data_IF_547960109286
#
_entry.id   IF_547960109286
#
_cell.length_a   1.000
_cell.length_b   1.000
_cell.length_c   1.000
_cell.angle_alpha   90.00
_cell.angle_beta   90.00
_cell.angle_gamma   90.00
#
_symmetry.space_group_name_H-M   'P 1'
#
loop_
_entity.id
_entity.type
_entity.pdbx_description
1 polymer ?
#
# COMPACT_ATOMS: atom_id res chain seq x y z
N UNK A 1 -19.65 -8.56 19.13
CA UNK A 1 -19.45 -7.12 19.05
C UNK A 1 -18.33 -6.80 18.09
N UNK A 2 -17.39 -6.37 17.02
CA UNK A 2 -16.03 -5.67 16.63
C UNK A 2 -15.20 -5.15 17.88
N UNK A 3 -14.42 -5.80 18.05
CA UNK A 3 -13.28 -5.19 19.25
C UNK A 3 -12.54 -4.21 17.95
N UNK A 4 -12.16 -3.26 19.22
CA UNK A 4 -11.34 -2.28 18.71
C UNK A 4 -10.07 -2.06 19.69
N UNK A 5 -8.65 -1.73 19.22
CA UNK A 5 -7.44 -1.13 19.82
C UNK A 5 -7.41 0.29 19.83
N UNK A 6 -7.35 0.84 20.36
CA UNK A 6 -6.92 2.27 20.51
C UNK A 6 -5.83 2.60 20.92
N UNK A 7 -5.06 3.35 20.30
CA UNK A 7 -3.66 3.89 20.74
C UNK A 7 -3.54 5.64 21.06
N UNK A 8 -3.75 6.11 22.01
CA UNK A 8 -3.19 7.64 23.06
C UNK A 8 -2.24 7.71 23.02
N UNK A 9 -1.55 8.94 22.33
CA UNK A 9 -0.25 9.02 22.80
C UNK A 9 0.24 10.59 22.37
N UNK A 10 1.39 10.77 23.09
CA UNK A 10 2.03 11.83 22.58
C UNK A 10 3.65 12.07 23.00
N UNK A 11 4.16 12.55 22.07
CA UNK A 11 5.74 12.63 21.85
C UNK A 11 6.18 14.06 22.00
N UNK A 12 7.32 14.01 22.54
CA UNK A 12 7.92 14.96 22.80
C UNK A 12 8.16 15.98 21.55
N UNK A 13 7.87 17.09 21.44
CA UNK A 13 8.29 18.23 20.05
C UNK A 13 9.69 17.63 19.19
N UNK A 14 10.66 17.79 19.66
CA UNK A 14 11.91 17.33 19.57
C UNK A 14 12.40 16.07 20.14
N UNK A 15 13.44 15.58 19.67
CA UNK A 15 13.74 15.24 17.93
C UNK A 15 12.22 15.17 17.45
N UNK A 16 12.09 16.38 16.44
CA UNK A 16 11.27 15.30 15.34
C UNK A 16 11.06 14.37 14.65
N UNK A 17 12.46 13.68 14.13
CA UNK A 17 12.34 12.32 14.17
C UNK A 17 11.83 11.09 14.40
N UNK A 18 11.43 11.20 15.75
CA UNK A 18 10.61 10.28 16.55
C UNK A 18 9.37 10.16 16.34
N UNK A 19 8.60 11.78 16.30
CA UNK A 19 7.11 11.85 15.79
C UNK A 19 6.72 11.08 14.29
N UNK A 20 8.04 11.46 13.79
CA UNK A 20 7.99 11.48 11.76
C UNK A 20 7.65 9.33 12.16
N UNK A 21 8.64 8.82 12.61
CA UNK A 21 8.81 7.45 12.93
C UNK A 21 7.46 6.93 13.27
N UNK A 22 7.12 7.80 14.54
CA UNK A 22 5.84 6.45 15.09
C UNK A 22 4.76 6.95 14.16
N UNK A 23 4.51 8.26 12.87
CA UNK A 23 3.45 7.99 12.18
C UNK A 23 3.29 7.77 10.92
N UNK A 24 4.73 7.07 10.64
CA UNK A 24 4.86 6.11 9.41
C UNK A 24 4.68 4.90 10.12
N UNK A 25 4.99 4.10 10.98
CA UNK A 25 4.35 3.04 11.83
C UNK A 25 3.11 2.54 12.27
N UNK A 26 2.43 3.63 12.52
CA UNK A 26 0.76 3.65 12.29
C UNK A 26 -0.03 3.56 11.13
N UNK A 27 0.59 4.10 10.09
CA UNK A 27 0.27 4.36 8.68
C UNK A 27 0.75 2.75 8.39
N UNK A 28 1.71 2.49 8.47
CA UNK A 28 1.88 1.12 8.15
C UNK A 28 1.14 -0.33 8.35
N UNK A 29 0.60 0.27 9.54
CA UNK A 29 -0.43 -1.13 10.53
C UNK A 29 -2.02 -0.98 9.64
N UNK A 30 -1.84 -0.22 8.81
CA UNK A 30 -3.60 0.73 8.79
C UNK A 30 -4.29 1.27 9.37
N UNK A 31 -3.70 1.67 10.52
CA UNK A 31 -4.49 2.48 11.84
C UNK A 31 -4.74 3.66 11.07
N UNK A 32 -6.29 4.40 11.19
CA UNK A 32 -6.77 5.71 11.50
C UNK A 32 -6.54 6.77 12.32
N UNK A 33 -6.27 8.00 12.35
CA UNK A 33 -6.72 9.15 13.46
C UNK A 33 -7.80 9.15 13.60
N UNK A 34 -8.35 9.06 14.83
CA UNK A 34 -9.81 9.86 15.10
C UNK A 34 -9.51 11.28 15.49
N UNK A 35 -8.28 11.50 16.19
CA UNK A 35 -7.74 12.97 16.40
C UNK A 35 -6.05 13.06 16.84
N UNK A 36 -5.98 14.16 16.57
CA UNK A 36 -4.16 14.05 16.86
C UNK A 36 -3.61 13.24 18.19
N UNK A 37 -2.74 12.51 17.78
CA UNK A 37 -2.43 11.53 19.08
C UNK A 37 -3.54 10.64 19.47
N UNK A 38 -4.44 10.08 18.64
CA UNK A 38 -5.76 9.41 19.12
C UNK A 38 -5.56 8.43 17.55
N UNK A 39 -5.15 7.35 17.22
CA UNK A 39 -5.84 6.58 16.63
C UNK A 39 -6.41 4.72 17.05
N UNK A 40 -6.62 4.40 15.78
CA UNK A 40 -7.66 3.17 15.77
C UNK A 40 -7.56 1.90 14.92
N UNK A 41 -7.88 1.18 15.43
CA UNK A 41 -7.54 0.14 14.61
C UNK A 41 -8.46 -1.47 14.94
N UNK A 42 -9.26 -2.07 13.91
CA UNK A 42 -9.53 -3.53 14.30
C UNK A 42 -8.91 -4.20 14.93
N UNK A 43 -9.78 -5.00 16.42
CA UNK A 43 -8.77 -5.74 16.95
C UNK A 43 -8.33 -6.90 16.21
N UNK A 44 -7.34 -7.81 16.54
CA UNK A 44 -6.64 -8.51 15.85
C UNK A 44 -5.42 -9.04 16.75
N UNK A 45 -5.15 -10.56 16.85
CA UNK A 45 -3.88 -11.05 17.61
C UNK A 45 -2.61 -9.94 17.10
N UNK A 46 -2.54 -9.97 16.06
CA UNK A 46 -1.34 -9.72 14.94
C UNK A 46 -1.20 -8.03 15.59
N UNK A 47 -1.87 -7.33 15.12
CA UNK A 47 -2.22 -6.28 15.49
C UNK A 47 -1.94 -5.82 16.99
N UNK A 48 -2.83 -6.52 18.08
CA UNK A 48 -2.22 -5.94 19.20
C UNK A 48 -1.06 -5.99 19.35
N UNK A 49 -0.25 -7.52 19.22
CA UNK A 49 1.25 -7.54 19.41
C UNK A 49 1.52 -5.92 18.10
N UNK A 50 1.70 -5.72 17.67
CA UNK A 50 1.92 -4.94 16.96
C UNK A 50 1.71 -3.48 17.43
N UNK A 51 0.78 -3.18 17.82
CA UNK A 51 0.27 -1.75 18.64
C UNK A 51 1.02 -1.80 19.81
N UNK A 52 1.53 -2.93 20.66
CA UNK A 52 2.06 -3.28 21.56
C UNK A 52 3.79 -2.97 21.49
N UNK A 53 4.28 -3.22 20.50
CA UNK A 53 5.43 -2.81 19.81
C UNK A 53 5.57 -1.26 19.74
N UNK A 54 4.82 -0.61 19.32
CA UNK A 54 4.97 0.64 18.87
C UNK A 54 4.76 1.59 20.24
N UNK A 55 3.58 1.02 21.65
CA UNK A 55 3.46 1.48 22.25
C UNK A 55 4.90 1.71 23.44
N UNK A 56 5.72 0.46 22.86
CA UNK A 56 6.69 0.89 23.89
C UNK A 56 8.25 1.39 23.18
N UNK A 57 8.05 1.37 21.74
CA UNK A 57 8.55 2.26 21.30
C UNK A 57 8.54 4.17 21.94
N UNK A 58 7.44 4.16 21.26
CA UNK A 58 6.55 5.12 22.25
C UNK A 58 7.10 6.11 23.53
N UNK A 59 7.20 5.00 24.48
CA UNK A 59 7.96 5.25 25.84
C UNK A 59 9.47 5.79 25.83
N UNK A 60 10.06 4.48 25.07
CA UNK A 60 11.33 4.42 24.49
C UNK A 60 11.76 5.84 23.85
N UNK A 61 11.13 6.85 22.95
CA UNK A 61 11.23 8.44 22.76
C UNK A 61 11.08 9.05 24.05
N UNK A 62 10.39 8.68 24.91
CA UNK A 62 10.34 9.70 26.01
C UNK A 62 8.64 10.77 25.78
N UNK A 63 8.15 9.86 25.20
CA UNK A 63 6.82 10.31 25.05
C UNK A 63 6.19 9.46 26.20
N UNK A 64 4.38 9.26 26.05
CA UNK A 64 3.41 8.96 26.99
C UNK A 64 2.34 8.18 26.16
N UNK A 65 2.39 6.80 26.30
CA UNK A 65 1.51 6.12 25.43
C UNK A 65 0.06 5.29 26.26
N UNK A 66 -0.99 5.12 25.65
CA UNK A 66 -1.86 4.15 26.28
C UNK A 66 -2.68 3.23 24.98
N UNK A 67 -2.54 1.93 25.38
CA UNK A 67 -3.38 1.01 24.56
C UNK A 67 -4.50 0.54 25.26
N UNK A 68 -5.64 0.67 24.88
CA UNK A 68 -6.94 0.58 25.02
C UNK A 68 -7.53 -0.77 23.95
N UNK A 69 -8.05 -1.45 24.72
CA UNK A 69 -8.83 -2.76 24.03
C UNK A 69 -10.45 -2.41 24.18
N UNK A 70 -11.31 -2.33 23.86
CA UNK A 70 -12.65 -2.26 23.75
C UNK A 70 -13.64 -2.13 22.27
N UNK A 71 -15.03 -2.15 23.19
CA UNK A 71 -16.35 -2.26 21.97
C UNK A 71 -16.64 -0.49 21.34
N UNK A 72 -17.26 -0.16 20.39
CA UNK A 72 -17.78 1.08 19.95
C UNK A 72 -19.54 1.35 21.01
N UNK A 73 -19.55 2.16 21.51
CA UNK A 73 -21.31 2.03 21.86
C UNK A 73 -22.45 2.26 20.87
N UNK A 74 -21.68 3.72 20.00
CA UNK A 74 -22.13 3.81 18.75
C UNK A 74 -21.59 3.07 17.92
N UNK A 75 -22.91 3.10 16.44
CA UNK A 75 -22.10 2.47 15.37
C UNK A 75 -20.95 3.20 14.73
N UNK A 76 -20.05 1.84 13.74
CA UNK A 76 -18.86 1.86 13.64
C UNK A 76 -18.69 2.83 12.13
N UNK A 77 -19.69 3.19 11.60
CA UNK A 77 -20.13 3.64 10.04
C UNK A 77 -18.97 4.69 9.89
N UNK A 78 -18.74 5.41 10.85
CA UNK A 78 -18.26 6.95 10.44
C UNK A 78 -16.57 6.62 11.08
N UNK A 79 -16.18 5.30 11.80
CA UNK A 79 -15.13 4.85 11.51
C UNK A 79 -14.37 4.24 10.36
N UNK A 80 -15.12 3.10 9.96
CA UNK A 80 -15.36 2.51 8.67
C UNK A 80 -15.12 3.30 7.47
N UNK A 81 -15.80 4.43 7.00
CA UNK A 81 -15.51 5.63 6.64
C UNK A 81 -14.04 6.14 6.74
N UNK A 82 -13.82 6.35 7.46
CA UNK A 82 -12.00 6.80 7.89
C UNK A 82 -11.06 5.83 7.23
N UNK A 83 -11.46 4.69 7.47
CA UNK A 83 -10.60 3.67 7.17
C UNK A 83 -10.49 3.47 5.48
N UNK A 84 -11.73 2.86 4.83
CA UNK A 84 -12.07 3.05 3.33
C UNK A 84 -11.61 4.30 2.66
N UNK A 85 -11.62 5.10 3.02
CA UNK A 85 -10.99 6.69 2.52
C UNK A 85 -9.39 6.46 2.89
N UNK A 86 -9.14 6.62 3.74
CA UNK A 86 -7.26 6.35 4.03
C UNK A 86 -6.72 4.95 3.05
N UNK A 87 -7.96 3.95 2.40
CA UNK A 87 -7.60 3.03 1.88
C UNK A 87 -7.65 3.31 0.20
N UNK A 88 -8.73 4.12 -0.37
CA UNK A 88 -9.13 4.52 -1.52
C UNK A 88 -7.92 5.37 -1.80
N UNK A 89 -7.31 6.37 -0.65
CA UNK A 89 -5.97 7.37 -1.36
C UNK A 89 -5.12 6.38 -1.95
N UNK A 90 -4.73 5.74 -0.94
CA UNK A 90 -3.39 4.71 -1.28
C UNK A 90 -3.62 3.85 -2.66
N UNK A 91 -4.77 2.77 -3.28
CA UNK A 91 -5.37 2.61 -4.37
C UNK A 91 -5.66 3.81 -5.53
N UNK A 92 -5.96 4.88 -5.28
CA UNK A 92 -6.07 5.50 -6.69
C UNK A 92 -4.28 6.50 -7.17
N UNK A 93 -3.73 6.25 -5.74
CA UNK A 93 -2.43 6.30 -6.19
C UNK A 93 -1.55 5.42 -6.88
N UNK A 94 -1.82 3.56 -6.25
CA UNK A 94 -1.77 2.46 -7.00
C UNK A 94 -2.45 2.76 -8.35
N UNK A 95 -3.12 2.90 -8.84
CA UNK A 95 -4.18 3.06 -9.77
C UNK A 95 -3.20 3.94 -11.06
N UNK A 96 -3.10 5.31 -10.52
CA UNK A 96 -2.42 6.40 -11.29
C UNK A 96 -0.86 5.30 -11.75
N UNK A 97 -0.22 5.04 -11.25
CA UNK A 97 0.98 4.30 -11.37
C UNK A 97 0.60 2.94 -12.78
N UNK A 98 -0.21 2.48 -12.08
CA UNK A 98 -0.43 1.61 -13.97
C UNK A 98 -1.12 2.08 -14.83
N UNK A 99 -1.78 3.32 -14.89
CA UNK A 99 -2.07 3.81 -15.72
C UNK A 99 -0.31 4.69 -16.40
N UNK A 100 0.33 5.14 -15.42
CA UNK A 100 1.59 5.85 -16.38
C UNK A 100 2.41 4.29 -16.95
N UNK A 101 2.19 3.37 -16.05
CA UNK A 101 3.03 1.82 -16.96
C UNK A 101 2.25 1.59 -18.17
N UNK A 102 0.72 1.74 -18.26
CA UNK A 102 0.46 1.44 -19.41
C UNK A 102 0.99 2.63 -20.69
N UNK A 103 1.23 3.70 -20.52
CA UNK A 103 2.15 4.76 -21.24
C UNK A 103 2.86 4.42 -21.65
N UNK A 104 3.65 4.10 -20.74
CA UNK A 104 5.25 3.74 -21.09
C UNK A 104 5.38 2.11 -22.18
N UNK A 105 4.74 1.61 -21.68
CA UNK A 105 4.40 -0.04 -22.58
C UNK A 105 4.23 0.65 -23.72
N UNK A 106 3.06 1.09 -24.17
CA UNK A 106 2.85 2.18 -25.44
C UNK A 106 3.64 2.68 -25.94
N UNK A 107 4.36 3.65 -25.78
CA UNK A 107 5.65 4.06 -25.95
C UNK A 107 6.79 3.66 -26.35
N UNK A 108 7.28 2.12 -25.76
CA UNK A 108 7.77 1.45 -26.36
C UNK A 108 7.24 0.73 -27.16
N UNK A 109 6.33 0.51 -27.38
CA UNK A 109 5.57 -0.21 -28.19
C UNK A 109 5.54 0.20 -29.84
N UNK A 110 5.48 1.35 -29.62
CA UNK A 110 5.29 2.55 -30.70
C UNK A 110 6.83 2.79 -31.50
N UNK A 111 7.86 2.88 -30.49
CA UNK A 111 8.58 2.82 -30.96
C UNK A 111 9.59 1.80 -31.14
N UNK A 112 8.91 0.35 -31.31
CA UNK A 112 9.50 -0.44 -31.39
C UNK A 112 10.34 -0.92 -31.07
N UNK A 113 11.13 -0.17 -29.33
CA UNK A 113 11.95 -0.55 -28.01
C UNK A 113 12.13 -1.58 -27.51
N UNK A 114 11.84 -2.84 -28.68
CA UNK A 114 11.65 -4.49 -27.71
C UNK A 114 13.25 -4.81 -27.56
N UNK A 115 13.82 -4.93 -26.32
CA UNK A 115 14.76 -5.10 -26.04
C UNK A 115 14.53 -5.83 -24.36
N UNK A 116 15.65 -6.78 -24.55
CA UNK A 116 15.54 -7.51 -22.80
C UNK A 116 15.65 -6.92 -21.80
N UNK A 117 16.84 -5.63 -22.32
CA UNK A 117 16.86 -4.49 -20.96
C UNK A 117 15.10 -3.60 -20.27
N UNK A 118 14.74 -3.42 -21.11
CA UNK A 118 13.52 -2.61 -21.19
C UNK A 118 11.84 -3.88 -20.50
N UNK A 119 12.05 -5.06 -21.25
CA UNK A 119 11.27 -5.96 -20.74
C UNK A 119 11.71 -6.26 -19.05
N UNK A 120 12.74 -6.46 -18.69
CA UNK A 120 13.80 -6.69 -16.83
C UNK A 120 13.09 -5.12 -16.73
N UNK A 121 13.29 -4.30 -16.91
CA UNK A 121 12.84 -2.73 -16.33
C UNK A 121 11.07 -3.00 -16.34
N UNK A 122 10.29 -3.41 -17.09
CA UNK A 122 8.88 -3.19 -16.70
C UNK A 122 8.10 -4.41 -15.86
N UNK A 123 9.41 -5.45 -16.53
CA UNK A 123 8.60 -6.84 -15.11
C UNK A 123 9.31 -6.49 -13.52
N UNK A 124 10.46 -5.25 -13.23
CA UNK A 124 10.57 -4.78 -11.76
C UNK A 124 9.56 -3.92 -11.38
N UNK A 125 9.01 -3.06 -12.37
CA UNK A 125 8.25 -1.99 -12.03
C UNK A 125 6.91 -2.84 -11.70
N UNK A 126 6.24 -3.47 -12.25
CA UNK A 126 5.23 -4.49 -12.25
C UNK A 126 5.23 -4.99 -10.64
N UNK A 127 6.66 -5.81 -10.51
CA UNK A 127 6.52 -6.42 -9.43
C UNK A 127 6.48 -5.31 -8.38
N UNK A 128 6.55 -4.06 -8.35
CA UNK A 128 6.63 -3.21 -7.26
C UNK A 128 5.01 -2.84 -6.95
N UNK A 129 4.24 -2.75 -8.21
CA UNK A 129 2.80 -2.67 -7.83
C UNK A 129 2.72 -3.65 -7.44
N UNK A 130 2.31 -4.44 -7.38
CA UNK A 130 2.22 -5.75 -7.24
C UNK A 130 2.00 -5.88 -5.91
N UNK A 131 3.67 -5.96 -5.28
CA UNK A 131 4.09 -5.87 -3.75
C UNK A 131 3.16 -4.50 -2.97
N UNK A 132 3.16 -3.72 -3.32
CA UNK A 132 2.90 -2.66 -3.25
C UNK A 132 1.10 -2.86 -2.92
N UNK A 133 -0.09 -3.30 -3.80
CA UNK A 133 -1.40 -3.95 -3.82
C UNK A 133 -1.55 -4.77 -2.37
N UNK A 134 -0.41 -5.83 -2.69
CA UNK A 134 -0.40 -6.61 -1.69
C UNK A 134 -0.62 -6.13 -0.12
N UNK A 135 0.48 -5.16 -0.02
CA UNK A 135 0.92 -4.37 1.61
C UNK A 135 -0.53 -3.31 1.41
N UNK A 136 -1.28 -2.56 0.90
CA UNK A 136 -2.26 -2.33 0.73
C UNK A 136 -3.85 -2.95 1.14
N UNK A 137 -3.72 -4.30 0.71
CA UNK A 137 -4.65 -4.91 0.68
C UNK A 137 -4.91 -5.91 2.38
N UNK A 138 -3.21 -6.25 2.57
CA UNK A 138 -3.09 -6.61 4.12
C UNK A 138 -3.72 -5.50 5.05
N UNK A 139 -3.84 -4.54 4.91
CA UNK A 139 -4.42 -3.56 5.85
C UNK A 139 -5.77 -2.94 4.83
N UNK A 140 -6.96 -3.64 4.32
CA UNK A 140 -7.44 -3.41 3.83
C UNK A 140 -8.76 -4.10 4.81
N UNK A 141 -9.29 -3.54 6.10
CA UNK A 141 -9.87 -4.14 7.48
C UNK A 141 -11.35 -4.53 6.42
N UNK A 142 -11.47 -3.33 5.85
CA UNK A 142 -13.40 -3.06 5.41
C UNK A 142 -13.94 -3.16 4.02
N UNK A 143 -12.33 -3.27 3.49
CA UNK A 143 -12.81 -3.73 1.73
C UNK A 143 -13.02 -2.15 0.81
N UNK A 144 -12.25 -1.37 0.59
CA UNK A 144 -12.73 0.10 -0.10
C UNK A 144 -13.12 0.04 -1.62
N UNK A 145 -13.37 0.88 -1.73
CA UNK A 145 -14.38 0.80 -2.88
C UNK A 145 -13.49 0.34 -4.04
N UNK A 146 -12.25 0.91 -4.27
CA UNK A 146 -11.08 0.89 -5.09
C UNK A 146 -10.48 -0.42 -5.54
N UNK A 147 -10.55 -1.21 -4.18
CA UNK A 147 -9.54 -2.16 -4.10
C UNK A 147 -9.87 -3.36 -5.60
N UNK A 148 -11.36 -3.43 -5.73
CA UNK A 148 -11.11 -4.57 -7.62
C UNK A 148 -10.93 -3.52 -8.54
N UNK A 149 -11.27 -2.56 -8.95
CA UNK A 149 -10.61 -1.88 -10.15
C UNK A 149 -9.51 -1.42 -9.62
N UNK A 150 -8.17 -1.69 -8.77
CA UNK A 150 -6.85 -1.47 -8.54
C UNK A 150 -6.15 -2.59 -9.22
N UNK A 151 -7.11 -4.51 -9.09
CA UNK A 151 -6.84 -5.77 -8.93
C UNK A 151 -6.60 -5.86 -10.69
N UNK A 152 -8.25 -5.50 -11.06
CA UNK A 152 -8.34 -5.40 -12.45
C UNK A 152 -7.46 -4.68 -13.53
N UNK A 153 -6.93 -3.19 -12.72
CA UNK A 153 -6.06 -2.85 -13.77
C UNK A 153 -4.61 -3.05 -13.43
N UNK A 154 -4.15 -3.97 -12.42
CA UNK A 154 -2.76 -4.18 -12.18
C UNK A 154 -2.71 -5.95 -13.03
N UNK A 155 -3.76 -6.71 -13.29
CA UNK A 155 -3.94 -7.62 -14.35
C UNK A 155 -3.64 -7.07 -15.53
N UNK A 156 -4.30 -6.06 -16.20
CA UNK A 156 -4.59 -5.74 -17.42
C UNK A 156 -2.94 -5.07 -17.62
N UNK A 157 -1.86 -4.29 -16.49
CA UNK A 157 -0.47 -4.45 -16.72
C UNK A 157 0.44 -5.68 -16.55
N UNK A 158 -0.19 -6.55 -16.05
CA UNK A 158 0.43 -7.75 -16.82
C UNK A 158 0.17 -8.56 -17.83
N UNK A 159 -1.00 -8.58 -18.75
CA UNK A 159 -1.20 -8.93 -19.90
C UNK A 159 -0.34 -7.95 -21.01
N UNK A 160 -0.33 -6.81 -20.64
CA UNK A 160 -0.10 -5.93 -21.34
C UNK A 160 1.59 -5.61 -22.06
N UNK A 161 2.17 -6.57 -20.32
CA UNK A 161 3.90 -6.38 -20.24
C UNK A 161 4.04 -7.98 -21.00
N UNK A 162 3.02 -8.73 -20.44
CA UNK A 162 3.40 -10.57 -20.96
C UNK A 162 2.89 -10.53 -23.10
N UNK A 163 2.16 -9.50 -23.48
CA UNK A 163 2.23 -9.18 -25.12
C UNK A 163 3.21 -8.21 -25.56
N UNK A 164 3.93 -7.47 -24.94
CA UNK A 164 5.46 -6.66 -24.91
C UNK A 164 6.70 -7.59 -25.17
N UNK A 165 6.78 -8.96 -24.05
CA UNK A 165 7.26 -9.54 -23.91
C UNK A 165 7.27 -10.58 -25.12
N UNK A 166 6.34 -11.07 -25.54
CA UNK A 166 6.21 -12.31 -26.70
C UNK A 166 6.77 -11.32 -28.09
N UNK A 167 6.32 -9.67 -28.24
CA UNK A 167 7.08 -8.98 -29.31
C UNK A 167 8.44 -9.04 -29.04
N UNK A 168 9.19 -9.04 -28.04
CA UNK A 168 10.61 -8.67 -27.91
C UNK A 168 11.36 -10.05 -28.23
N UNK A 169 10.57 -11.02 -27.59
CA UNK A 169 11.12 -12.57 -28.16
C UNK A 169 11.18 -12.85 -29.68
N UNK A 170 10.15 -12.15 -30.27
CA UNK A 170 9.95 -12.46 -31.57
C UNK A 170 11.37 -11.93 -32.20
N UNK A 171 11.05 -10.42 -31.60
CA UNK A 171 12.43 -9.50 -32.71
C UNK A 171 13.58 -9.79 -32.16
N UNK A 172 14.33 -10.34 -30.99
CA UNK A 172 15.55 -10.99 -30.78
C UNK A 172 15.84 -11.94 -31.22
N UNK A 173 14.42 -13.24 -31.88
CA UNK A 173 14.99 -14.30 -32.70
C UNK A 173 15.02 -14.14 -34.10
N UNK A 174 14.57 -13.32 -34.78
CA UNK A 174 14.71 -12.73 -35.55
C UNK A 174 16.23 -11.96 -36.01
N UNK A 175 16.48 -11.25 -34.91
CA UNK A 175 18.08 -11.04 -35.14
C UNK A 175 19.04 -11.84 -35.24
N UNK A 176 18.82 -13.01 -34.34
CA UNK A 176 19.92 -14.07 -34.22
C UNK A 176 19.74 -15.17 -35.25
N UNK A 177 18.84 -15.25 -36.58
CA UNK A 177 18.99 -15.69 -37.39
C UNK A 177 18.98 -15.23 -38.68
N UNK A 178 19.66 -13.39 -38.80
CA UNK A 178 20.54 -13.18 -40.22
C UNK A 178 21.60 -13.54 -40.69
N UNK A 179 22.03 -14.13 -41.43
CA UNK A 179 23.53 -14.62 -41.96
C UNK A 179 24.81 -14.00 -41.85
#
# INVERSE_FOLDING_TARGET
>A
MQEWLLLVYKIPSEPSRYRAAVWRRIKSLGAVYLQNGVCVLPYGRDTERQFRMLWKEIEDYGGEAFLIRGTLLAPAEGIIKLFNMARDEEYAEIIDRCEDFFKEIEAETESRHFTYAELEENEEDLAKLEKWLKKVMERDFFQASLAEKTKELLQECRTRLDEFADMVFTCEDSMQKKP
#
